data_IF_717828495151
#
_entry.id   IF_717828495151
#
_cell.length_a   1.000
_cell.length_b   1.000
_cell.length_c   1.000
_cell.angle_alpha   90.00
_cell.angle_beta   90.00
_cell.angle_gamma   90.00
#
_symmetry.space_group_name_H-M   'P 1'
#
loop_
_entity.id
_entity.type
_entity.pdbx_description
1 polymer ?
#
# COMPACT_ATOMS: atom_id res chain seq x y z
N UNK A 1 25.40 -7.40 4.67
CA UNK A 1 23.98 -6.96 4.08
C UNK A 1 24.02 -5.26 4.60
N UNK A 2 23.81 -4.38 3.39
CA UNK A 2 23.45 -3.18 3.55
C UNK A 2 22.30 -2.54 4.71
N UNK A 3 22.91 -2.19 5.73
CA UNK A 3 21.60 -2.00 6.70
C UNK A 3 21.39 -0.87 6.54
N UNK A 4 21.80 0.24 6.01
CA UNK A 4 21.39 1.45 5.91
C UNK A 4 20.65 1.84 4.70
N UNK A 5 20.30 0.82 3.71
CA UNK A 5 18.88 0.98 3.07
C UNK A 5 18.20 1.08 3.75
N UNK A 6 17.03 2.56 3.82
CA UNK A 6 15.67 3.06 4.03
C UNK A 6 14.60 2.34 2.57
N UNK A 7 13.26 1.40 3.53
CA UNK A 7 12.38 1.39 2.49
C UNK A 7 11.34 1.46 2.97
N UNK A 8 10.36 2.57 2.20
CA UNK A 8 9.19 3.03 2.20
C UNK A 8 8.00 1.94 1.74
N UNK A 9 6.76 1.72 2.95
CA UNK A 9 5.91 1.68 2.84
C UNK A 9 4.78 2.36 2.18
N UNK A 10 4.21 1.92 1.52
CA UNK A 10 3.55 3.03 0.78
C UNK A 10 1.55 2.55 0.14
N UNK A 11 0.97 3.36 0.37
CA UNK A 11 -0.72 2.89 -0.32
C UNK A 11 -0.57 3.89 -1.45
N UNK A 12 -1.59 3.24 -2.66
CA UNK A 12 -2.27 4.22 -3.41
C UNK A 12 -3.35 3.99 -2.98
N UNK A 13 -3.92 5.48 -3.17
CA UNK A 13 -5.32 5.93 -3.04
C UNK A 13 -5.86 6.23 -4.21
N UNK A 14 -7.53 5.99 -4.02
CA UNK A 14 -8.74 6.40 -4.93
C UNK A 14 -9.03 7.73 -4.96
N UNK A 15 -10.05 8.30 -5.77
CA UNK A 15 -10.54 9.88 -5.66
C UNK A 15 -11.08 9.94 -4.05
N UNK A 16 -11.76 8.83 -3.62
CA UNK A 16 -12.30 9.33 -2.06
C UNK A 16 -11.12 9.36 -1.19
N UNK A 17 -9.77 9.05 -1.04
CA UNK A 17 -8.88 9.27 -0.38
C UNK A 17 -8.94 7.41 0.46
N UNK A 18 -9.05 6.66 0.18
CA UNK A 18 -9.29 5.14 0.60
C UNK A 18 -8.20 4.51 -0.22
N UNK A 19 -7.36 3.47 0.88
CA UNK A 19 -6.34 2.79 0.55
C UNK A 19 -7.02 1.55 -0.69
N UNK A 20 -6.26 1.02 -1.87
CA UNK A 20 -6.49 0.64 -3.19
C UNK A 20 -5.35 -0.35 -2.92
N UNK A 21 -4.35 -0.39 -2.50
CA UNK A 21 -2.87 -1.01 -2.59
C UNK A 21 -2.09 -0.40 -1.60
N UNK A 22 -1.36 -1.45 -1.16
CA UNK A 22 -0.05 -1.06 -0.36
C UNK A 22 0.95 -1.75 -0.89
N UNK A 23 1.89 -1.42 -1.20
CA UNK A 23 3.32 -1.52 -1.34
C UNK A 23 4.54 -1.38 -0.83
N UNK A 24 5.90 -1.68 -0.62
CA UNK A 24 7.29 -1.63 -0.56
C UNK A 24 8.15 -1.05 -1.80
N UNK A 25 8.57 0.25 -1.43
CA UNK A 25 10.11 0.78 -2.75
C UNK A 25 11.20 1.09 -1.48
N UNK A 26 12.12 0.68 -2.18
CA UNK A 26 13.45 1.07 -1.46
C UNK A 26 14.31 2.60 -2.81
N UNK A 27 13.40 2.78 -3.21
CA UNK A 27 13.57 4.07 -3.95
C UNK A 27 13.19 5.15 -2.90
N UNK A 28 14.50 5.94 -3.25
CA UNK A 28 14.50 7.48 -2.29
C UNK A 28 12.76 8.07 -2.00
N UNK A 29 12.38 8.95 -1.58
CA UNK A 29 11.21 9.42 -1.49
C UNK A 29 11.03 10.32 -2.91
N UNK A 30 11.51 10.91 -3.18
CA UNK A 30 11.10 11.22 -4.87
C UNK A 30 10.80 9.63 -5.73
N UNK A 31 11.40 9.02 -5.76
CA UNK A 31 11.17 7.99 -6.15
C UNK A 31 9.88 6.71 -5.96
N UNK A 32 9.28 7.05 -5.04
CA UNK A 32 8.17 6.78 -4.45
C UNK A 32 6.86 7.46 -5.27
N UNK A 33 6.68 8.48 -5.51
CA UNK A 33 6.22 9.04 -6.52
C UNK A 33 6.53 8.20 -7.69
N UNK A 34 7.36 8.03 -8.70
CA UNK A 34 8.01 7.35 -9.81
C UNK A 34 7.48 6.12 -9.49
N UNK A 35 7.24 5.30 -8.01
CA UNK A 35 6.59 3.74 -8.45
C UNK A 35 5.28 3.69 -8.08
N UNK A 36 4.31 4.54 -8.31
CA UNK A 36 2.83 5.14 -8.61
C UNK A 36 2.99 5.36 -9.65
N UNK A 37 3.97 5.85 -10.38
CA UNK A 37 3.41 6.58 -12.01
C UNK A 37 4.29 5.27 -12.47
N UNK A 38 5.11 4.42 -11.88
CA UNK A 38 5.66 2.86 -12.78
C UNK A 38 4.55 2.18 -13.15
N UNK A 39 3.57 2.21 -11.84
CA UNK A 39 2.42 1.32 -11.66
C UNK A 39 1.08 1.84 -13.22
N UNK A 40 0.97 2.63 -12.61
CA UNK A 40 0.38 3.63 -13.57
C UNK A 40 0.21 4.01 -15.09
N UNK A 41 1.70 4.11 -15.20
CA UNK A 41 2.23 3.96 -16.88
C UNK A 41 2.68 2.18 -17.53
N UNK A 42 2.48 1.71 -16.50
CA UNK A 42 2.31 0.24 -17.12
C UNK A 42 1.03 -0.38 -16.98
N UNK A 43 -0.03 0.22 -17.02
CA UNK A 43 -1.33 -0.20 -17.11
C UNK A 43 -1.82 -0.83 -18.14
N UNK A 44 -1.14 -0.14 -19.18
CA UNK A 44 -1.15 -0.85 -20.33
C UNK A 44 -0.76 -1.67 -20.79
N UNK A 45 0.30 -2.24 -20.46
CA UNK A 45 1.03 -3.07 -20.42
C UNK A 45 0.20 -4.47 -20.06
N UNK A 46 0.75 -5.63 -21.35
CA UNK A 46 0.17 -6.90 -21.04
C UNK A 46 -1.03 -7.42 -19.90
N UNK A 47 -2.49 -7.49 -20.39
CA UNK A 47 -3.47 -7.65 -19.25
C UNK A 47 -3.09 -9.32 -18.22
N UNK A 48 -2.97 -9.84 -19.23
CA UNK A 48 -2.23 -11.50 -18.50
C UNK A 48 -0.85 -11.22 -17.40
N UNK A 49 0.06 -10.18 -17.22
CA UNK A 49 0.85 -10.24 -16.16
C UNK A 49 0.65 -9.40 -15.27
N UNK A 50 0.48 -9.84 -14.05
CA UNK A 50 0.99 -9.09 -12.63
C UNK A 50 -0.60 -9.01 -11.94
N UNK A 51 -0.66 -8.22 -11.42
CA UNK A 51 -1.98 -7.61 -10.42
C UNK A 51 -2.91 -7.54 -11.41
N UNK A 52 -3.68 -8.63 -11.65
CA UNK A 52 -4.81 -8.23 -12.90
C UNK A 52 -6.22 -6.65 -12.36
N UNK A 53 -6.40 -7.33 -11.03
CA UNK A 53 -7.20 -6.06 -10.49
C UNK A 53 -6.60 -4.85 -9.84
N UNK A 54 -5.45 -4.83 -9.70
CA UNK A 54 -5.09 -3.60 -9.69
C UNK A 54 -4.86 -3.31 -10.99
N UNK A 55 -4.40 -3.23 -11.87
CA UNK A 55 -4.12 -3.35 -13.41
C UNK A 55 -5.94 -2.50 -13.86
N UNK A 56 -6.71 -3.10 -13.57
CA UNK A 56 -8.43 -3.36 -14.17
C UNK A 56 -8.07 -1.39 -13.28
N UNK A 57 -8.18 -1.74 -11.99
CA UNK A 57 -8.87 -0.44 -11.55
C UNK A 57 -7.73 1.46 -12.03
N UNK A 58 -6.30 0.49 -11.96
CA UNK A 58 -5.75 1.68 -12.98
C UNK A 58 -5.55 2.24 -13.96
N UNK A 59 -6.63 1.29 -14.91
CA UNK A 59 -7.04 1.91 -16.28
C UNK A 59 -8.66 2.72 -15.81
N UNK A 60 -9.17 3.01 -14.90
CA UNK A 60 -10.11 3.74 -14.86
C UNK A 60 -9.82 5.37 -14.22
N UNK A 61 -8.50 4.97 -13.78
CA UNK A 61 -8.18 6.49 -13.65
C UNK A 61 -7.94 7.51 -14.67
N UNK A 62 -8.15 8.66 -14.51
CA UNK A 62 -7.82 9.46 -15.95
C UNK A 62 -6.13 10.18 -15.31
N UNK A 63 -5.77 10.09 -14.15
CA UNK A 63 -4.84 10.77 -13.64
C UNK A 63 -3.93 9.67 -12.45
N UNK A 64 -2.99 10.27 -12.73
CA UNK A 64 -2.20 8.99 -11.75
C UNK A 64 -2.51 8.91 -10.15
N UNK A 65 -2.66 7.61 -9.62
CA UNK A 65 -3.40 7.38 -8.25
C UNK A 65 -2.13 8.35 -7.17
N UNK A 66 -3.23 8.97 -6.29
CA UNK A 66 -2.28 9.68 -4.73
C UNK A 66 -1.80 8.44 -4.40
N UNK A 67 -0.92 9.02 -3.38
CA UNK A 67 0.50 8.43 -2.94
C UNK A 67 0.68 8.79 -1.61
N UNK A 68 0.44 7.73 -0.73
CA UNK A 68 0.87 8.24 0.79
C UNK A 68 1.56 7.25 1.65
N UNK A 69 2.89 7.84 1.93
CA UNK A 69 3.64 6.88 2.96
C UNK A 69 3.12 6.35 3.89
N UNK A 70 3.06 5.43 4.51
CA UNK A 70 2.64 4.46 5.77
C UNK A 70 4.36 4.76 6.65
N UNK A 71 4.98 4.33 6.28
CA UNK A 71 6.04 3.95 7.17
C UNK A 71 7.86 3.87 6.93
N UNK A 72 9.03 4.23 6.85
CA UNK A 72 9.87 4.15 6.80
C UNK A 72 10.60 2.82 7.39
N UNK A 73 11.33 1.68 6.91
CA UNK A 73 11.79 1.06 7.73
C UNK A 73 13.25 0.24 6.96
N UNK A 74 13.95 -0.03 7.85
CA UNK A 74 15.57 -1.38 7.00
C UNK A 74 14.97 -2.00 5.82
N UNK A 75 15.75 -2.20 5.04
CA UNK A 75 15.06 -2.61 4.05
C UNK A 75 14.69 -3.83 3.81
N UNK A 76 15.92 -4.91 4.91
CA UNK A 76 15.33 -6.07 5.51
C UNK A 76 13.99 -6.57 6.06
N UNK A 77 13.54 -5.37 6.66
CA UNK A 77 12.62 -5.36 7.28
C UNK A 77 10.83 -4.86 6.11
N UNK A 78 11.44 -5.01 5.00
CA UNK A 78 10.34 -4.25 3.95
C UNK A 78 8.91 -5.35 4.01
N UNK A 79 9.60 -6.24 3.52
CA UNK A 79 8.19 -7.34 3.46
C UNK A 79 7.34 -7.67 4.65
N UNK A 80 8.11 -7.33 5.96
CA UNK A 80 7.50 -7.66 7.15
C UNK A 80 6.49 -6.64 7.31
N UNK A 81 6.99 -5.72 7.14
CA UNK A 81 6.34 -4.02 7.17
C UNK A 81 5.08 -3.98 6.14
N UNK A 82 5.35 -4.22 4.93
CA UNK A 82 3.91 -4.70 3.67
C UNK A 82 2.78 -5.30 4.35
N UNK A 83 2.90 -6.62 4.89
CA UNK A 83 2.71 -7.84 5.44
C UNK A 83 1.85 -7.24 6.20
N UNK A 84 2.33 -6.10 7.31
CA UNK A 84 1.44 -5.40 8.43
C UNK A 84 0.36 -5.01 7.71
N UNK A 85 1.08 -3.77 6.79
CA UNK A 85 -0.10 -2.86 6.57
C UNK A 85 -0.90 -3.19 5.71
N UNK A 86 -0.89 -4.31 4.79
CA UNK A 86 -1.45 -5.27 4.05
C UNK A 86 -2.03 -5.67 4.93
N UNK A 87 -2.46 -6.31 6.20
CA UNK A 87 -3.46 -7.54 6.68
C UNK A 87 -4.18 -5.84 7.53
N UNK A 88 -3.53 -5.13 7.82
CA UNK A 88 -4.41 -4.05 8.63
C UNK A 88 -5.05 -3.30 7.89
N UNK A 89 -5.33 -3.22 6.58
CA UNK A 89 -5.93 -2.43 5.61
C UNK A 89 -7.09 -3.07 5.32
N UNK A 90 -6.64 -4.60 4.83
CA UNK A 90 -7.38 -5.41 4.91
C UNK A 90 -8.45 -5.96 5.80
N UNK A 91 -8.35 -5.70 6.82
CA UNK A 91 -9.51 -5.74 8.17
C UNK A 91 -10.21 -4.94 8.28
N UNK A 92 -9.61 -3.76 8.16
CA UNK A 92 -10.58 -2.75 7.61
C UNK A 92 -11.40 -2.41 6.39
N UNK A 93 -10.72 -2.66 5.49
CA UNK A 93 -11.28 -1.94 4.15
C UNK A 93 -12.12 -3.54 3.86
N UNK A 94 -11.74 -5.04 3.83
CA UNK A 94 -12.18 -5.95 3.25
C UNK A 94 -11.92 -5.87 1.77
N UNK A 95 -12.58 -6.83 1.40
CA UNK A 95 -12.59 -6.78 -0.01
C UNK A 95 -12.08 -5.91 -1.26
N UNK A 96 -11.92 -4.51 -0.42
CA UNK A 96 -12.01 -3.29 -1.50
C UNK A 96 -10.04 -3.32 -1.59
N UNK A 97 -9.39 -3.88 -0.48
CA UNK A 97 -8.16 -3.76 -1.25
C UNK A 97 -7.43 -5.08 -2.11
N UNK A 98 -6.79 -4.36 -3.27
CA UNK A 98 -6.89 -4.49 -4.58
C UNK A 98 -5.40 -5.53 -4.19
N UNK A 99 -4.38 -5.31 -3.15
CA UNK A 99 -3.11 -6.32 -2.99
C UNK A 99 -3.66 -8.15 -3.18
N UNK A 100 -2.98 -8.39 -4.25
CA UNK A 100 -3.33 -10.11 -4.61
C UNK A 100 -3.07 -10.81 -3.16
N UNK A 101 -1.89 -10.48 -2.39
CA UNK A 101 -1.34 -11.09 -1.30
C UNK A 101 -0.66 -10.29 -0.41
N UNK A 102 -0.79 -10.63 0.78
CA UNK A 102 0.03 -9.56 2.24
C UNK A 102 1.58 -9.91 1.82
N UNK A 103 1.93 -9.53 1.04
CA UNK A 103 3.37 -9.06 1.35
C UNK A 103 4.35 -10.19 0.29
N UNK A 104 5.19 -10.33 0.01
CA UNK A 104 6.19 -11.80 -1.13
C UNK A 104 5.06 -12.95 -0.53
N UNK A 105 5.12 -14.02 -1.72
CA UNK A 105 4.05 -14.75 -1.83
C UNK A 105 3.99 -15.82 -0.39
N UNK A 106 3.12 -15.69 0.78
CA UNK A 106 3.09 -15.97 1.72
C UNK A 106 2.85 -17.89 1.94
N UNK A 107 3.73 -18.51 2.49
CA UNK A 107 3.90 -20.00 3.05
C UNK A 107 2.31 -20.34 3.96
N UNK A 108 1.82 -21.52 3.80
CA UNK A 108 0.78 -21.91 4.66
C UNK A 108 0.90 -21.32 5.90
N UNK A 109 2.17 -21.56 6.82
CA UNK A 109 2.03 -21.37 8.08
C UNK A 109 1.99 -19.53 8.55
N UNK A 110 2.12 -18.22 7.25
CA UNK A 110 1.93 -17.31 7.40
C UNK A 110 0.23 -17.30 7.81
N UNK A 111 -0.64 -17.74 6.65
CA UNK A 111 -2.02 -18.14 6.95
C UNK A 111 -2.17 -17.76 8.12
N UNK A 112 -2.02 -19.19 8.48
CA UNK A 112 -2.43 -19.64 9.75
C UNK A 112 -2.20 -18.42 11.34
N UNK A 113 -0.63 -18.07 10.99
CA UNK A 113 0.31 -17.12 11.78
C UNK A 113 -1.08 -15.83 12.17
N UNK A 114 -1.42 -15.61 10.83
CA UNK A 114 -2.10 -14.03 10.39
C UNK A 114 -3.76 -14.50 10.79
N UNK A 115 -4.29 -15.36 11.13
CA UNK A 115 -5.76 -15.60 11.82
C UNK A 115 -5.39 -15.42 13.02
N UNK A 116 -4.78 -15.77 13.66
CA UNK A 116 -4.28 -15.73 15.51
C UNK A 116 -3.66 -13.95 15.49
N UNK A 117 -3.43 -13.51 14.94
CA UNK A 117 -2.71 -12.22 14.87
C UNK A 117 -3.91 -11.02 15.65
N UNK A 118 -4.24 -11.30 16.73
CA UNK A 118 -4.76 -9.86 17.39
C UNK A 118 -4.35 -8.23 17.13
N UNK A 119 -4.43 -7.84 16.62
CA UNK A 119 -4.81 -6.17 16.77
C UNK A 119 -4.52 -5.30 17.88
N UNK A 120 -3.10 -5.10 18.74
CA UNK A 120 -3.29 -4.09 19.41
C UNK A 120 -4.00 -2.77 19.56
N UNK A 121 -4.56 -2.43 20.62
CA UNK A 121 -5.14 -0.75 20.33
C UNK A 121 -3.97 0.48 20.04
N UNK A 122 -2.59 -0.05 19.68
CA UNK A 122 -1.36 1.17 19.52
C UNK A 122 -1.89 0.74 17.76
N UNK A 123 -1.76 -0.55 16.99
CA UNK A 123 -2.19 -0.78 15.92
C UNK A 123 -3.70 0.16 15.35
N UNK A 124 -4.30 -0.08 16.40
CA UNK A 124 -5.67 0.30 15.63
C UNK A 124 -5.73 1.43 15.54
N UNK A 125 -4.44 2.23 15.95
CA UNK A 125 -4.97 4.04 16.61
C UNK A 125 -3.75 4.24 15.06
N UNK A 126 -2.63 3.35 14.79
CA UNK A 126 -1.76 3.84 13.59
C UNK A 126 -2.71 3.81 12.52
N UNK A 127 -3.92 2.89 12.19
CA UNK A 127 -4.50 2.77 11.09
C UNK A 127 -5.59 4.05 10.87
N UNK A 128 -6.15 4.40 12.01
CA UNK A 128 -7.60 5.31 12.25
C UNK A 128 -5.90 6.76 11.70
N UNK A 129 -5.29 6.92 12.32
CA UNK A 129 -4.51 8.20 11.87
C UNK A 129 -3.97 8.34 10.51
N UNK A 130 -3.49 7.48 10.17
CA UNK A 130 -3.23 6.67 8.59
C UNK A 130 -5.05 7.29 7.66
N UNK A 131 -5.76 6.53 8.15
CA UNK A 131 -6.98 6.95 7.45
C UNK A 131 -7.48 8.75 7.61
N UNK A 132 -7.46 9.34 8.81
CA UNK A 132 -7.83 10.42 9.21
C UNK A 132 -7.02 11.24 8.21
N UNK A 133 -5.38 11.36 7.87
CA UNK A 133 -4.62 12.33 7.48
C UNK A 133 -4.93 11.73 5.63
N UNK A 134 -5.38 10.65 5.59
CA UNK A 134 -5.47 10.54 4.15
C UNK A 134 -6.99 11.41 3.47
N UNK A 135 -7.88 11.63 4.61
CA UNK A 135 -9.28 12.53 4.54
C UNK A 135 -8.63 13.84 4.34
N UNK A 136 -7.64 14.33 5.23
CA UNK A 136 -7.82 16.00 5.57
C UNK A 136 -6.47 15.80 4.20
N UNK A 137 -6.08 15.27 3.69
CA UNK A 137 -5.06 15.84 2.56
C UNK A 137 -6.10 16.10 1.44
N UNK A 138 -6.91 15.80 1.38
CA UNK A 138 -8.30 15.61 0.27
C UNK A 138 -8.80 16.77 0.79
N UNK A 139 -9.48 17.30 1.71
CA UNK A 139 -10.25 18.71 2.13
C UNK A 139 -9.21 19.86 1.60
N UNK A 140 -8.05 19.64 1.97
CA UNK A 140 -7.03 20.98 1.40
C UNK A 140 -6.31 21.05 0.25
N UNK A 141 -6.71 19.70 -0.69
CA UNK A 141 -5.77 19.55 -1.88
C UNK A 141 -7.52 19.64 -2.53
N UNK A 142 -8.58 19.70 -2.51
CA UNK A 142 -9.94 20.80 -2.65
C UNK A 142 -9.99 21.85 -2.48
N UNK A 143 -9.66 22.59 -1.81
CA UNK A 143 -9.53 23.85 -1.22
C UNK A 143 -8.39 24.73 -2.04
N UNK A 144 -7.47 24.18 -2.74
CA UNK A 144 -6.44 24.93 -3.16
C UNK A 144 -6.60 24.84 -4.75
#
# INVERSE_FOLDING_TARGET
MNTDRVSFIYALLDDTGQARYIGCTSRPLDGFRGRAYVHWAHRKLDADRGNTALNAWLRTLDQPPQTLVLEAVPYDQRFKAEAFWTTCFRWVLGGQLLNLSTGARPGPADIERRRAYRHTPETRAKISAAQRLAHERRKYAAAA
#
